data_IF_915293671810
#
_entry.id   IF_915293671810
#
_cell.length_a   1.000
_cell.length_b   1.000
_cell.length_c   1.000
_cell.angle_alpha   90.00
_cell.angle_beta   90.00
_cell.angle_gamma   90.00
#
_symmetry.space_group_name_H-M   'P 1'
#
loop_
_entity.id
_entity.type
_entity.pdbx_description
1 polymer ?
#
# COMPACT_ATOMS: atom_id res chain seq x y z
N UNK A 1 -2.01 2.87 18.92
CA UNK A 1 -0.15 3.11 18.16
C UNK A 1 0.64 2.16 18.83
N UNK A 2 0.44 2.13 20.27
CA UNK A 2 1.16 1.24 20.73
C UNK A 2 1.67 0.19 20.54
N UNK A 3 0.80 -0.63 20.05
CA UNK A 3 1.02 -2.19 19.79
C UNK A 3 1.31 -2.14 17.84
N UNK A 4 1.33 -1.12 17.42
CA UNK A 4 1.69 -1.05 16.04
C UNK A 4 3.13 -0.89 16.29
N UNK A 5 3.98 0.40 17.41
CA UNK A 5 4.85 0.41 17.48
C UNK A 5 5.81 -0.82 17.68
N UNK A 6 5.18 -1.41 18.93
CA UNK A 6 5.63 -2.56 19.73
C UNK A 6 6.08 -3.83 18.44
N UNK A 7 5.08 -3.78 17.80
CA UNK A 7 5.20 -5.44 16.85
C UNK A 7 6.19 -4.32 15.41
N UNK A 8 6.34 -3.22 15.18
CA UNK A 8 7.56 -2.47 14.44
C UNK A 8 8.38 -2.71 14.33
N UNK A 9 9.44 -2.69 16.38
CA UNK A 9 10.71 -2.63 16.25
C UNK A 9 10.97 -4.32 16.63
N UNK A 10 10.37 -5.41 16.64
CA UNK A 10 10.63 -6.97 16.67
C UNK A 10 10.39 -7.63 15.15
N UNK A 11 9.11 -6.37 14.45
CA UNK A 11 9.28 -7.15 12.82
C UNK A 11 10.13 -6.74 11.92
N UNK A 12 10.28 -6.04 11.92
CA UNK A 12 11.23 -4.77 11.37
C UNK A 12 12.85 -5.25 11.01
N UNK A 13 13.45 -5.44 12.02
CA UNK A 13 14.67 -6.45 11.89
C UNK A 13 14.24 -8.00 11.22
N UNK A 14 13.55 -8.72 12.15
CA UNK A 14 13.45 -10.03 11.26
C UNK A 14 13.03 -9.92 10.03
N UNK A 15 12.05 -9.16 9.55
CA UNK A 15 11.82 -9.40 8.11
C UNK A 15 12.92 -8.76 7.48
N UNK A 16 13.83 -7.75 7.66
CA UNK A 16 15.07 -7.66 6.98
C UNK A 16 15.93 -8.78 7.35
N UNK A 17 16.06 -9.50 8.27
CA UNK A 17 17.09 -10.45 8.51
C UNK A 17 16.85 -11.40 7.65
N UNK A 18 15.49 -11.72 7.37
CA UNK A 18 14.96 -12.99 6.61
C UNK A 18 15.52 -12.77 5.02
N UNK A 19 14.44 -11.47 4.39
CA UNK A 19 14.27 -11.18 2.82
C UNK A 19 14.97 -10.51 2.45
N UNK A 20 15.97 -9.62 3.30
CA UNK A 20 16.72 -8.09 2.87
C UNK A 20 16.24 -7.53 1.89
N UNK A 21 15.29 -7.28 2.33
CA UNK A 21 14.68 -6.32 1.14
C UNK A 21 15.35 -4.67 0.31
N UNK A 22 15.23 -4.69 -0.69
CA UNK A 22 16.35 -3.39 -1.66
C UNK A 22 14.89 -2.66 -1.40
N UNK A 23 15.19 -1.45 -0.87
CA UNK A 23 14.34 -0.41 -1.19
C UNK A 23 14.93 0.77 -1.76
N UNK A 24 14.12 1.33 -3.03
CA UNK A 24 14.28 1.98 -3.74
C UNK A 24 13.86 3.64 -3.64
N UNK A 25 14.20 4.88 -4.30
CA UNK A 25 13.12 5.81 -4.40
C UNK A 25 12.83 6.22 -3.14
N UNK A 26 13.36 5.53 -2.02
CA UNK A 26 12.89 6.60 -0.60
C UNK A 26 12.67 8.19 -0.46
N UNK A 27 13.42 8.83 -1.29
CA UNK A 27 13.69 10.19 -1.49
C UNK A 27 12.35 10.82 -1.80
N UNK A 28 11.10 10.14 -2.84
CA UNK A 28 10.01 10.27 -2.91
C UNK A 28 8.82 10.14 -2.30
N UNK A 29 9.52 9.31 -0.99
CA UNK A 29 8.17 9.54 0.29
C UNK A 29 8.35 10.73 1.11
N UNK A 30 7.12 11.64 1.53
CA UNK A 30 6.99 12.28 1.99
C UNK A 30 7.50 12.56 3.83
N UNK A 31 7.78 13.61 4.13
CA UNK A 31 8.53 12.87 5.47
C UNK A 31 7.11 13.30 6.61
N UNK A 32 6.11 13.95 6.00
CA UNK A 32 5.01 14.73 6.75
C UNK A 32 3.95 14.84 6.05
N UNK A 33 2.74 14.93 6.92
CA UNK A 33 1.08 15.12 6.15
C UNK A 33 0.97 13.82 5.59
N UNK A 34 -0.19 13.80 5.26
CA UNK A 34 -1.14 12.68 4.24
C UNK A 34 -0.72 12.07 3.31
N UNK A 35 -0.56 10.64 3.29
CA UNK A 35 -0.14 9.85 2.14
C UNK A 35 -0.71 8.28 1.96
N UNK A 36 -0.76 8.31 0.40
CA UNK A 36 -1.55 7.30 0.15
C UNK A 36 -0.70 6.29 -0.74
N UNK A 37 0.21 5.43 -0.46
CA UNK A 37 1.11 4.82 -1.36
C UNK A 37 -0.03 3.58 -1.72
N UNK A 38 0.00 3.70 -3.35
CA UNK A 38 -0.65 2.30 -4.07
C UNK A 38 0.46 1.53 -5.04
N UNK A 39 0.11 0.44 -5.20
CA UNK A 39 1.11 -0.28 -5.54
C UNK A 39 0.16 -1.89 -6.13
N UNK A 40 1.21 -2.79 -6.94
CA UNK A 40 0.62 -3.75 -6.71
C UNK A 40 1.01 -4.93 -6.11
N UNK A 41 0.09 -6.19 -6.12
CA UNK A 41 -0.01 -6.86 -4.76
C UNK A 41 0.25 -8.47 -5.49
N UNK A 42 1.67 -8.91 -4.51
CA UNK A 42 1.58 -10.22 -4.64
C UNK A 42 1.59 -11.03 -3.70
N UNK A 43 1.68 -10.85 -2.52
CA UNK A 43 2.00 -11.47 -1.04
C UNK A 43 1.05 -10.89 0.09
N UNK A 44 0.82 -11.43 1.12
CA UNK A 44 0.17 -11.15 2.33
C UNK A 44 1.59 -10.15 2.91
N UNK A 45 2.56 -10.69 2.64
CA UNK A 45 4.21 -10.08 3.01
C UNK A 45 4.40 -8.65 2.55
N UNK A 46 3.63 -7.92 1.53
CA UNK A 46 3.86 -6.75 0.82
C UNK A 46 3.54 -5.77 1.95
N UNK A 47 2.16 -6.19 2.90
CA UNK A 47 1.46 -5.27 3.52
C UNK A 47 2.71 -5.03 4.62
N UNK A 48 3.71 -6.06 4.99
CA UNK A 48 5.00 -5.84 6.02
C UNK A 48 6.03 -5.40 5.41
N UNK A 49 6.44 -5.46 4.18
CA UNK A 49 7.34 -4.63 3.45
C UNK A 49 7.33 -3.41 3.37
N UNK A 50 5.79 -2.78 2.80
CA UNK A 50 5.97 -1.11 2.67
C UNK A 50 5.85 -0.82 4.54
N UNK A 51 4.96 -1.38 5.23
CA UNK A 51 5.33 -1.21 6.74
C UNK A 51 6.36 -0.69 7.45
N UNK A 52 7.25 -1.84 7.00
CA UNK A 52 8.77 -1.88 7.48
C UNK A 52 9.89 -0.45 6.53
N UNK A 53 9.40 0.07 5.57
CA UNK A 53 9.89 0.96 4.84
C UNK A 53 9.74 2.94 6.24
N UNK A 54 8.79 2.58 6.50
CA UNK A 54 8.05 3.67 7.17
C UNK A 54 8.05 3.37 8.67
N UNK A 55 8.62 4.84 9.50
CA UNK A 55 8.06 4.95 11.24
C UNK A 55 7.28 5.15 11.23
N UNK A 56 5.98 5.76 10.30
CA UNK A 56 5.15 6.18 10.47
C UNK A 56 4.20 4.64 10.53
N UNK A 57 2.90 4.80 11.26
CA UNK A 57 1.71 3.64 10.88
C UNK A 57 1.05 3.53 9.28
N UNK A 58 1.18 2.60 9.17
CA UNK A 58 0.39 2.67 7.64
C UNK A 58 -0.57 1.91 7.83
N UNK A 59 -1.69 2.50 7.71
CA UNK A 59 -3.40 2.05 7.88
C UNK A 59 -3.51 1.10 6.68
N UNK A 60 -3.41 -0.01 6.64
CA UNK A 60 -3.68 -1.16 5.14
C UNK A 60 -5.71 -1.45 5.35
N UNK A 61 -6.39 -0.79 3.71
CA UNK A 61 -7.14 -1.93 3.30
C UNK A 61 -7.39 -3.75 2.90
N UNK A 62 -8.13 -4.13 3.95
CA UNK A 62 -7.98 -5.38 4.07
C UNK A 62 -9.76 -6.07 3.91
N UNK A 63 -10.05 -7.58 3.48
CA UNK A 63 -11.21 -8.08 3.34
C UNK A 63 -12.14 -7.87 4.69
N UNK A 64 -13.12 -7.72 4.87
CA UNK A 64 -14.26 -7.63 6.04
C UNK A 64 -14.20 -9.16 6.90
N UNK A 65 -13.92 -9.99 5.76
CA UNK A 65 -14.19 -11.38 6.46
C UNK A 65 -12.69 -11.67 7.44
N UNK A 66 -11.44 -10.71 7.07
CA UNK A 66 -10.19 -11.33 8.44
C UNK A 66 -10.81 -10.40 9.63
N UNK A 67 -11.89 -9.76 9.99
CA UNK A 67 -12.20 -9.29 10.87
C UNK A 67 -13.33 -9.80 12.21
N UNK A 68 -13.55 -11.10 11.15
CA UNK A 68 -14.24 -11.67 12.08
C UNK A 68 -13.73 -13.26 12.59
N UNK A 69 -14.04 -13.58 14.04
CA UNK A 69 -13.03 -14.45 14.87
C UNK A 69 -11.90 -13.89 15.41
N UNK A 70 -11.05 -14.90 15.95
CA UNK A 70 -10.65 -14.47 17.13
C UNK A 70 -9.37 -13.37 15.94
N UNK A 71 -8.77 -13.60 14.90
CA UNK A 71 -7.69 -12.59 14.37
C UNK A 71 -8.43 -11.23 14.29
N UNK A 72 -9.67 -11.14 14.16
CA UNK A 72 -10.36 -9.70 13.74
C UNK A 72 -9.77 -8.55 15.22
N UNK A 73 -9.49 -8.98 16.26
CA UNK A 73 -9.31 -7.94 17.45
C UNK A 73 -7.56 -7.22 16.57
N UNK A 74 -6.72 -8.74 16.45
CA UNK A 74 -5.35 -8.18 15.62
C UNK A 74 -5.31 -7.07 14.69
N UNK A 75 -6.27 -7.47 13.60
CA UNK A 75 -6.02 -6.97 12.88
C UNK A 75 -6.56 -5.03 13.02
N UNK A 76 -7.49 -4.82 13.93
CA UNK A 76 -7.81 -3.87 14.41
C UNK A 76 -6.71 -2.91 14.89
N UNK A 77 -5.82 -3.99 16.20
CA UNK A 77 -4.95 -3.49 16.73
C UNK A 77 -4.25 -2.48 16.02
N UNK A 78 -3.83 -3.54 14.89
CA UNK A 78 -3.10 -2.94 13.86
C UNK A 78 -3.62 -1.80 12.87
N UNK A 79 -4.52 -0.74 13.15
CA UNK A 79 -5.70 0.07 12.79
C UNK A 79 -5.59 0.19 11.10
N UNK A 80 -5.58 -1.56 10.44
CA UNK A 80 -6.47 -1.95 9.59
C UNK A 80 -8.07 -1.52 9.68
N UNK A 81 -8.19 -1.14 7.94
CA UNK A 81 -9.92 -1.09 7.76
C UNK A 81 -10.73 -1.74 6.63
N UNK A 82 -11.91 -2.25 7.51
CA UNK A 82 -12.58 -3.45 6.87
C UNK A 82 -12.70 -2.87 5.92
N UNK A 83 -13.15 -3.61 4.93
CA UNK A 83 -13.68 -2.96 3.39
C UNK A 83 -14.84 -4.54 2.73
N UNK A 84 -15.83 -4.34 2.41
CA UNK A 84 -16.88 -5.26 2.13
C UNK A 84 -15.87 -5.16 0.32
N UNK A 85 -15.63 -5.66 -0.43
CA UNK A 85 -15.26 -5.65 -1.76
C UNK A 85 -16.43 -6.21 -2.52
N UNK A 86 -17.66 -6.78 -2.31
CA UNK A 86 -18.44 -7.16 -2.98
C UNK A 86 -20.07 -5.55 -2.99
N UNK A 87 -19.47 -4.92 -2.37
CA UNK A 87 -20.15 -3.67 -3.09
C UNK A 87 -19.40 -2.23 -2.84
N UNK A 88 -19.95 -0.85 -3.29
CA UNK A 88 -19.25 -0.13 -3.25
C UNK A 88 -18.74 0.31 -1.31
N UNK A 89 -18.08 0.10 -0.91
CA UNK A 89 -17.89 0.60 0.78
C UNK A 89 -17.51 1.72 0.81
N UNK A 90 -18.95 2.58 1.31
CA UNK A 90 -18.43 3.99 1.34
C UNK A 90 -18.06 4.06 3.07
N UNK A 91 -18.22 3.22 3.23
CA UNK A 91 -17.50 3.52 4.87
C UNK A 91 -16.50 3.27 4.99
N UNK A 92 -15.76 2.58 4.61
CA UNK A 92 -14.23 1.91 4.29
C UNK A 92 -13.83 3.40 3.89
N UNK A 93 -14.05 3.78 2.41
CA UNK A 93 -13.80 4.89 2.11
C UNK A 93 -14.06 6.11 3.26
N UNK A 94 -14.61 6.30 3.85
CA UNK A 94 -15.08 7.42 4.72
C UNK A 94 -13.84 7.15 6.41
N UNK A 95 -13.68 5.73 6.71
CA UNK A 95 -12.54 5.46 7.60
C UNK A 95 -11.33 5.86 7.24
N UNK A 96 -11.07 5.40 5.61
CA UNK A 96 -9.48 6.32 5.19
C UNK A 96 -9.79 6.93 5.01
N UNK A 97 -10.53 8.31 4.76
CA UNK A 97 -10.65 9.55 5.25
C UNK A 97 -10.47 10.39 6.17
N UNK A 98 -10.83 9.49 7.23
CA UNK A 98 -10.74 10.33 8.45
C UNK A 98 -9.07 10.06 8.63
N UNK A 99 -8.22 9.10 8.33
CA UNK A 99 -7.43 8.70 8.53
C UNK A 99 -6.15 9.94 7.73
N UNK A 100 -6.69 10.20 6.82
CA UNK A 100 -6.12 11.15 5.69
C UNK A 100 -6.37 12.80 6.69
N UNK A 101 -7.25 13.02 6.89
CA UNK A 101 -7.61 14.17 7.60
C UNK A 101 -6.97 14.50 8.69
N UNK A 102 -6.23 13.60 9.41
CA UNK A 102 -5.41 13.54 10.86
C UNK A 102 -3.76 13.63 9.86
N UNK A 103 -3.72 13.45 9.31
CA UNK A 103 -2.28 13.65 8.29
C UNK A 103 -1.22 11.87 8.42
N UNK A 104 -2.63 10.71 8.60
CA UNK A 104 -1.75 9.80 8.65
C UNK A 104 -2.25 9.27 7.20
N UNK A 105 -1.49 7.58 7.28
CA UNK A 105 -1.10 7.11 5.99
C UNK A 105 -2.19 6.02 5.82
N UNK A 106 -2.50 5.67 4.35
CA UNK A 106 -3.23 4.84 3.74
C UNK A 106 -2.14 3.83 2.85
N UNK A 107 -1.95 2.28 3.38
CA UNK A 107 -1.90 1.75 2.18
C UNK A 107 -2.93 0.54 1.31
N UNK A 108 -2.82 1.54 -0.04
CA UNK A 108 -3.47 0.34 -1.08
C UNK A 108 -3.16 -0.20 -1.76
N UNK A 109 -3.51 -1.55 -2.14
CA UNK A 109 -3.46 -2.54 -3.23
C UNK A 109 -4.53 -2.58 -4.42
N UNK A 110 -4.67 -1.53 -5.54
CA UNK A 110 -5.25 -1.13 -5.92
C UNK A 110 -5.91 -1.98 -7.18
N UNK A 111 -5.30 -3.48 -7.16
CA UNK A 111 -5.42 -4.51 -8.10
C UNK A 111 -6.86 -5.45 -7.13
N UNK A 112 -7.04 -5.26 -5.88
CA UNK A 112 -7.84 -5.74 -4.91
C UNK A 112 -8.05 -6.93 -4.37
N UNK A 113 -6.77 -8.04 -5.19
CA UNK A 113 -6.30 -9.05 -5.09
C UNK A 113 -5.05 -9.31 -5.31
N UNK A 114 -4.62 -10.77 -4.97
CA UNK A 114 -3.23 -11.04 -5.69
C UNK A 114 -3.09 -10.95 -7.40
N UNK A 115 -2.36 -10.73 -7.71
CA UNK A 115 -2.44 -11.10 -9.39
C UNK A 115 -1.62 -12.09 -9.18
N UNK A 116 -2.60 -13.04 -10.05
CA UNK A 116 -2.37 -14.32 -10.70
C UNK A 116 -2.17 -14.82 -12.14
N UNK A 117 -2.74 -13.78 -12.64
CA UNK A 117 -2.29 -13.75 -14.13
C UNK A 117 -1.04 -13.79 -14.78
N UNK A 118 -0.90 -13.74 -15.81
CA UNK A 118 0.20 -13.19 -16.92
C UNK A 118 0.43 -11.85 -16.95
N UNK A 119 -0.17 -10.91 -16.58
CA UNK A 119 -0.21 -9.71 -17.13
C UNK A 119 0.80 -8.86 -16.08
N UNK A 120 1.62 -8.29 -16.35
CA UNK A 120 2.32 -7.35 -15.83
C UNK A 120 1.67 -6.89 -14.11
N UNK A 121 0.55 -6.13 -14.45
CA UNK A 121 -0.66 -5.68 -13.33
C UNK A 121 -1.85 -5.73 -13.84
N UNK A 122 -3.07 -6.11 -12.56
CA UNK A 122 -4.12 -6.15 -13.07
C UNK A 122 -4.99 -5.25 -13.16
N UNK A 123 -5.71 -4.22 -13.67
CA UNK A 123 -6.67 -2.65 -13.97
C UNK A 123 -7.03 -2.65 -12.32
N UNK A 124 -6.53 -1.24 -12.24
CA UNK A 124 -6.38 -1.08 -10.57
C UNK A 124 -8.17 -0.38 -10.93
N UNK A 125 -8.76 -0.74 -9.80
CA UNK A 125 -9.70 0.07 -9.12
C UNK A 125 -9.58 1.38 -8.95
N UNK A 126 -10.54 1.82 -8.80
CA UNK A 126 -10.43 3.43 -8.73
C UNK A 126 -11.02 3.84 -7.16
N UNK A 127 -10.41 3.09 -6.15
CA UNK A 127 -10.38 3.47 -4.84
C UNK A 127 -9.66 4.68 -4.35
N UNK A 128 -8.46 4.39 -4.70
CA UNK A 128 -6.54 5.32 -4.35
C UNK A 128 -7.08 6.23 -5.12
N UNK A 129 -7.38 6.37 -6.81
CA UNK A 129 -7.57 7.59 -7.49
C UNK A 129 -8.61 8.41 -6.92
N UNK A 130 -9.62 8.01 -6.11
CA UNK A 130 -11.06 8.77 -5.67
C UNK A 130 -10.67 9.71 -4.26
N UNK A 131 -9.87 8.49 -3.52
CA UNK A 131 -9.52 9.17 -2.22
C UNK A 131 -8.44 10.55 -2.80
N UNK A 132 -7.58 9.88 -3.28
CA UNK A 132 -6.73 11.26 -3.43
C UNK A 132 -7.33 12.06 -3.90
N UNK A 133 -8.05 12.55 -5.04
CA UNK A 133 -8.87 13.58 -5.60
C UNK A 133 -9.56 14.15 -4.81
N UNK A 134 -9.99 13.63 -3.76
CA UNK A 134 -10.89 14.15 -2.18
C UNK A 134 -10.52 14.63 -1.04
N UNK A 135 -9.04 14.43 -1.19
CA UNK A 135 -7.98 14.60 -0.23
C UNK A 135 -6.61 15.32 -0.52
N UNK A 136 -6.05 15.86 0.65
CA UNK A 136 -4.83 16.89 0.38
C UNK A 136 -3.55 15.47 0.11
N UNK A 137 -4.14 14.31 0.36
CA UNK A 137 -2.91 13.35 0.37
C UNK A 137 -1.86 12.97 -0.64
N UNK A 138 -0.64 12.79 -0.41
CA UNK A 138 -0.14 12.82 -1.38
C UNK A 138 -0.15 11.33 -1.96
N UNK A 139 -0.41 10.87 -2.98
CA UNK A 139 -0.35 10.00 -3.70
C UNK A 139 1.34 8.90 -4.74
N UNK A 140 1.41 8.64 -3.65
CA UNK A 140 2.65 8.06 -3.88
C UNK A 140 2.83 6.57 -4.51
N UNK A 141 3.16 6.18 -5.74
CA UNK A 141 3.20 4.58 -6.85
C UNK A 141 4.36 4.33 -5.93
N UNK A 142 4.09 2.63 -5.67
CA UNK A 142 5.21 2.08 -5.72
C UNK A 142 5.08 0.63 -6.24
N UNK A 143 6.19 -0.36 -6.49
CA UNK A 143 6.26 -1.22 -7.27
C UNK A 143 6.94 -1.93 -6.33
N UNK A 144 6.35 -3.80 -6.01
CA UNK A 144 7.26 -4.57 -5.53
C UNK A 144 7.99 -6.01 -6.66
N UNK A 145 8.65 -5.93 -6.80
CA UNK A 145 9.68 -6.62 -7.63
C UNK A 145 10.13 -7.75 -6.86
N UNK A 146 10.50 -8.81 -7.73
CA UNK A 146 11.32 -10.05 -6.66
C UNK A 146 10.09 -10.88 -6.15
N UNK A 147 10.96 -12.01 -5.43
CA UNK A 147 10.27 -12.94 -4.23
C UNK A 147 10.90 -13.12 -3.01
N UNK A 148 9.70 -13.15 -2.62
CA UNK A 148 10.27 -13.27 -0.80
C UNK A 148 10.92 -14.78 -0.74
N UNK A 149 12.14 -14.91 -0.45
CA UNK A 149 13.06 -15.77 -0.84
C UNK A 149 14.06 -15.42 0.34
N UNK A 150 14.56 -16.23 1.92
CA UNK A 150 15.91 -16.22 2.07
C UNK A 150 17.20 -16.32 1.69
N UNK A 151 17.27 -17.09 0.23
CA UNK A 151 18.28 -17.68 -0.61
C UNK A 151 18.06 -16.91 -1.60
N UNK A 152 18.74 -15.94 -2.49
CA UNK A 152 18.56 -15.91 -4.15
C UNK A 152 17.83 -14.55 -4.02
N UNK A 153 17.31 -14.39 -5.14
CA UNK A 153 16.80 -12.67 -5.42
C UNK A 153 15.73 -12.51 -4.67
N UNK A 154 16.51 -11.34 -4.26
CA UNK A 154 15.22 -10.56 -2.96
C UNK A 154 14.31 -9.74 -3.46
N UNK A 155 13.75 -9.61 -2.92
CA UNK A 155 12.48 -8.56 -3.08
C UNK A 155 12.89 -7.02 -3.15
N UNK A 156 12.67 -6.13 -4.35
CA UNK A 156 12.33 -5.16 -3.88
C UNK A 156 11.32 -4.51 -4.33
N UNK A 157 11.27 -3.30 -3.34
CA UNK A 157 10.23 -2.43 -3.02
C UNK A 157 11.05 -1.08 -3.96
N UNK A 158 9.90 -0.08 -5.06
CA UNK A 158 10.13 0.92 -5.28
C UNK A 158 9.47 2.19 -5.39
N UNK A 159 9.72 3.08 -5.13
CA UNK A 159 8.61 4.33 -4.77
C UNK A 159 8.89 5.03 -5.83
N UNK A 160 7.85 5.89 -5.84
CA UNK A 160 8.09 6.73 -7.50
C UNK A 160 7.48 8.07 -6.90
N UNK A 161 7.41 9.20 -7.63
CA UNK A 161 7.41 10.68 -7.54
C UNK A 161 5.93 10.84 -7.27
N UNK A 162 5.46 11.51 -6.16
CA UNK A 162 4.37 11.48 -6.11
C UNK A 162 3.49 11.97 -7.38
N UNK A 163 1.98 11.36 -7.33
CA UNK A 163 1.05 11.85 -8.38
C UNK A 163 0.22 13.53 -8.15
N UNK A 164 0.59 14.31 -9.31
CA UNK A 164 0.01 15.43 -8.73
C UNK A 164 -1.90 15.04 -8.82
N UNK A 165 -2.81 15.18 -7.74
CA UNK A 165 -3.82 14.98 -7.80
C UNK A 165 -4.72 16.59 -7.33
N UNK A 166 -4.62 17.63 -7.36
CA UNK A 166 -5.42 18.34 -7.58
C UNK A 166 -5.79 19.01 -8.57
N UNK A 167 -7.19 19.15 -9.17
CA UNK A 167 -7.81 19.49 -9.93
C UNK A 167 -7.91 18.62 -10.73
N UNK A 168 -7.79 17.45 -10.64
CA UNK A 168 -7.64 16.08 -11.32
C UNK A 168 -8.38 15.16 -11.49
N UNK A 169 -9.59 14.51 -12.37
CA UNK A 169 -9.98 13.85 -12.01
C UNK A 169 -9.88 12.32 -11.69
N UNK A 170 -10.64 11.50 -11.02
CA UNK A 170 -10.13 10.11 -10.00
C UNK A 170 -10.01 9.12 -11.87
N UNK A 171 -10.50 9.33 -12.92
CA UNK A 171 -9.94 8.38 -14.37
C UNK A 171 -8.69 8.61 -14.55
N UNK A 172 -8.09 9.94 -14.75
CA UNK A 172 -7.03 10.89 -15.13
C UNK A 172 -5.83 9.95 -14.04
N UNK A 173 -5.83 10.42 -12.77
CA UNK A 173 -5.26 9.77 -11.63
C UNK A 173 -5.02 8.24 -11.99
N UNK A 174 -6.39 7.59 -11.70
CA UNK A 174 -5.91 6.28 -11.73
C UNK A 174 -5.32 5.96 -12.91
N UNK A 175 -5.09 6.17 -13.90
CA UNK A 175 -4.39 5.61 -15.47
C UNK A 175 -3.03 5.92 -15.33
N UNK A 176 -2.36 6.83 -14.64
CA UNK A 176 -1.40 7.49 -14.61
C UNK A 176 -0.84 6.67 -12.87
N UNK A 177 -1.66 6.58 -12.19
CA UNK A 177 -1.09 5.57 -11.29
C UNK A 177 -0.47 4.33 -11.57
N UNK A 178 -1.67 3.54 -12.77
CA UNK A 178 -1.40 2.36 -12.69
C UNK A 178 -0.14 2.03 -14.31
N UNK A 179 -0.27 3.19 -15.17
CA UNK A 179 0.90 3.48 -15.63
C UNK A 179 2.30 3.42 -14.60
N UNK A 180 2.45 4.13 -14.42
CA UNK A 180 3.72 4.49 -13.29
C UNK A 180 4.05 3.41 -12.77
N UNK A 181 3.32 2.24 -12.46
CA UNK A 181 3.71 0.90 -11.44
C UNK A 181 3.52 -0.12 -12.46
N UNK A 182 3.16 0.21 -13.68
CA UNK A 182 3.29 -1.28 -14.72
C UNK A 182 4.90 -0.67 -15.53
N UNK A 183 5.13 0.15 -15.70
CA UNK A 183 5.97 0.46 -16.45
C UNK A 183 7.50 0.44 -15.25
N UNK A 184 7.29 1.01 -14.19
CA UNK A 184 8.20 0.52 -12.76
C UNK A 184 8.40 -1.08 -12.83
N UNK A 185 7.47 -1.86 -12.83
CA UNK A 185 7.69 -3.30 -13.22
C UNK A 185 8.38 -4.09 -14.45
N UNK A 186 8.37 -3.35 -15.78
CA UNK A 186 8.91 -3.83 -16.80
C UNK A 186 10.52 -3.41 -16.46
N UNK A 187 10.12 -2.26 -16.51
CA UNK A 187 12.31 -1.46 -16.37
C UNK A 187 12.95 -2.44 -15.23
N UNK A 188 12.12 -3.06 -14.50
CA UNK A 188 12.95 -4.13 -13.52
C UNK A 188 13.33 -5.23 -13.95
N UNK A 189 12.81 -6.01 -15.25
CA UNK A 189 13.10 -7.07 -16.02
C UNK A 189 14.47 -7.23 -16.94
N UNK A 190 14.95 -5.94 -16.77
CA UNK A 190 16.11 -5.60 -17.96
C UNK A 190 16.96 -5.98 -16.63
#
# INVERSE_FOLDING_TARGET
MFFYRFLYVFIWPLFRLLFHPKVRGRENIPKSGAIIFAGNHKSNLDCVLLATCLWRQVHFMAKDELFRGAAGGFFRALGTIPVNRRIRDASALSEAQKVLETGGIIGIFPEGSFNRTKETVMPFKPGAARMAARSHAALVPFAIKGKYTVIGRRVEIEFYPAIETAERDAASIGHELENTVREGLENGKR
#
